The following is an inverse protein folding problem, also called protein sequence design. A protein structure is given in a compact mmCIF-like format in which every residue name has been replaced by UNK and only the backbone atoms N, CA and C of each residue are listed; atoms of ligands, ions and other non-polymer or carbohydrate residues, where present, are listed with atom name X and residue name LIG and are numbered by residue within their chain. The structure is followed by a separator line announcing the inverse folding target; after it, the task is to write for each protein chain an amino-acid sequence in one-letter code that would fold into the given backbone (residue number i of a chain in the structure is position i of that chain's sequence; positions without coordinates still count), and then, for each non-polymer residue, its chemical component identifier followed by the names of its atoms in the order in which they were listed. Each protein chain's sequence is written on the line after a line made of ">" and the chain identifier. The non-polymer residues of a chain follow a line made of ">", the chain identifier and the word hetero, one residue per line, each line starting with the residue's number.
data_IF_903040711463
#
_entry.id   IF_903040711463
#
_cell.length_a   1.000
_cell.length_b   1.000
_cell.length_c   1.000
_cell.angle_alpha   90.00
_cell.angle_beta   90.00
_cell.angle_gamma   90.00
#
_symmetry.space_group_name_H-M   'P 1'
#
loop_
_entity.id
_entity.type
_entity.pdbx_description
1 polymer ?
#
# COMPACT_ATOMS: atom_id res chain seq x y z
N UNK A 1 -14.56 -2.41 3.42
CA UNK A 1 -13.27 -3.57 3.82
C UNK A 1 -14.93 -4.46 4.06
N UNK A 2 -15.37 -4.62 4.91
CA UNK A 2 -15.92 -5.67 5.60
C UNK A 2 -17.62 -6.02 4.29
N UNK A 3 -17.71 -5.40 3.45
CA UNK A 3 -19.03 -5.43 2.56
C UNK A 3 -18.59 -6.14 1.54
N UNK A 4 -17.54 -5.73 1.17
CA UNK A 4 -16.47 -6.27 0.05
C UNK A 4 -15.89 -7.62 0.42
N UNK A 5 -15.38 -8.17 1.90
CA UNK A 5 -15.27 -9.51 2.09
C UNK A 5 -16.52 -10.70 2.33
N UNK A 6 -17.59 -10.00 2.29
CA UNK A 6 -19.35 -10.82 2.26
C UNK A 6 -18.90 -11.61 0.43
N UNK A 7 -18.58 -11.18 -0.51
CA UNK A 7 -18.38 -11.57 -1.95
C UNK A 7 -17.95 -12.71 -2.04
N UNK A 8 -16.29 -13.10 -1.11
CA UNK A 8 -15.12 -14.07 -1.05
C UNK A 8 -14.33 -13.31 -2.42
N UNK A 9 -14.02 -12.52 -1.96
CA UNK A 9 -13.51 -12.01 -3.15
C UNK A 9 -11.97 -12.54 -3.47
N UNK A 10 -11.24 -12.78 -5.00
CA UNK A 10 -10.03 -13.51 -4.73
C UNK A 10 -8.73 -12.18 -4.90
N UNK A 11 -9.23 -11.20 -4.90
CA UNK A 11 -8.36 -9.39 -4.74
C UNK A 11 -9.41 -8.82 -4.34
N UNK A 12 -8.86 -8.28 -3.27
CA UNK A 12 -9.39 -7.07 -2.71
C UNK A 12 -8.49 -5.70 -2.95
N UNK A 13 -9.17 -4.46 -3.79
CA UNK A 13 -8.65 -3.11 -3.80
C UNK A 13 -8.96 -2.44 -2.60
N UNK A 14 -8.09 -2.07 -2.05
CA UNK A 14 -8.23 -0.85 -1.16
C UNK A 14 -7.35 0.51 -1.68
N UNK A 15 -8.40 1.50 -1.68
CA UNK A 15 -8.14 3.10 -1.90
C UNK A 15 -8.38 3.93 -0.83
N UNK A 16 -6.94 4.40 -0.54
CA UNK A 16 -6.08 5.44 0.64
C UNK A 16 -6.69 4.78 2.23
N UNK A 17 -6.15 4.21 2.58
CA UNK A 17 -6.47 3.42 3.94
C UNK A 17 -6.48 4.29 5.19
N UNK A 18 -5.68 5.11 4.67
CA UNK A 18 -4.93 5.45 6.37
C UNK A 18 -5.87 7.25 6.38
N UNK A 19 -6.63 7.55 5.38
CA UNK A 19 -7.46 8.83 5.04
C UNK A 19 -8.25 8.56 6.28
N UNK A 20 -8.65 9.81 7.15
CA UNK A 20 -9.68 10.39 8.04
C UNK A 20 -9.70 9.07 9.55
N UNK A 21 -8.48 7.90 9.52
CA UNK A 21 -8.54 7.09 10.40
C UNK A 21 -7.15 7.91 11.92
N UNK A 22 -7.60 7.06 12.68
CA UNK A 22 -6.64 7.38 13.81
C UNK A 22 -5.51 6.33 13.46
N UNK A 23 -3.89 6.30 13.87
CA UNK A 23 -2.75 5.97 13.19
C UNK A 23 -3.19 4.59 13.96
N UNK A 24 -3.83 4.44 15.30
CA UNK A 24 -4.00 3.05 15.83
C UNK A 24 -5.04 1.86 15.41
N UNK A 25 -6.03 3.04 14.04
CA UNK A 25 -6.83 2.05 13.61
C UNK A 25 -6.36 1.65 12.37
N UNK A 26 -5.41 2.36 11.61
CA UNK A 26 -4.77 2.06 10.46
C UNK A 26 -3.96 1.00 10.82
N UNK A 27 -3.43 0.16 11.86
CA UNK A 27 -2.06 -0.62 12.17
C UNK A 27 -2.80 -1.50 12.12
N UNK A 28 -4.04 -1.81 13.07
CA UNK A 28 -5.20 -2.79 13.50
C UNK A 28 -5.82 -3.16 12.22
N UNK A 29 -5.61 -2.28 11.32
CA UNK A 29 -6.48 -3.00 9.86
C UNK A 29 -5.71 -3.82 8.91
N UNK A 30 -4.13 -2.58 8.88
CA UNK A 30 -3.03 -3.39 8.15
C UNK A 30 -2.92 -5.37 9.11
N UNK A 31 -2.41 -5.28 10.31
CA UNK A 31 -2.66 -6.57 10.48
C UNK A 31 -3.51 -8.00 9.90
N UNK A 32 -5.16 -7.03 10.44
CA UNK A 32 -5.92 -7.92 9.25
C UNK A 32 -5.74 -8.33 7.93
N UNK A 33 -5.43 -7.17 7.13
CA UNK A 33 -5.10 -7.68 6.19
C UNK A 33 -3.94 -8.06 5.64
N UNK A 34 -3.00 -8.32 6.38
CA UNK A 34 -2.10 -9.14 6.32
C UNK A 34 -2.78 -10.73 6.80
N UNK A 35 -3.37 -11.07 7.49
CA UNK A 35 -4.25 -12.01 7.99
C UNK A 35 -4.39 -12.96 6.99
N UNK A 36 -5.37 -11.96 6.25
CA UNK A 36 -6.71 -12.45 5.20
C UNK A 36 -5.27 -12.45 3.76
N UNK A 37 -4.30 -12.10 3.72
CA UNK A 37 -2.99 -12.29 2.33
C UNK A 37 -3.13 -13.73 2.95
N UNK A 38 -2.22 -14.05 4.24
CA UNK A 38 -1.72 -15.09 4.69
C UNK A 38 -3.09 -16.48 3.98
N UNK A 39 -4.07 -16.35 4.29
CA UNK A 39 -5.09 -16.97 3.92
C UNK A 39 -5.39 -17.13 2.66
N UNK A 40 -4.77 -16.85 1.05
CA UNK A 40 -4.87 -16.56 0.17
C UNK A 40 -5.03 -15.95 -0.70
N UNK A 41 -5.71 -14.49 0.04
CA UNK A 41 -6.27 -13.36 -0.77
C UNK A 41 -5.43 -12.62 -1.42
N UNK A 42 -5.61 -11.85 -2.62
CA UNK A 42 -4.42 -11.39 -3.25
C UNK A 42 -5.16 -9.69 -3.36
N UNK A 43 -4.01 -9.02 -1.97
CA UNK A 43 -4.47 -7.32 -1.79
C UNK A 43 -3.54 -6.69 -2.77
N UNK A 44 -4.03 -5.42 -3.41
CA UNK A 44 -3.95 -4.29 -3.73
C UNK A 44 -4.07 -3.45 -2.91
N UNK A 45 -3.08 -2.52 -2.23
CA UNK A 45 -3.10 -1.40 -1.06
C UNK A 45 -2.75 -0.17 -2.24
N UNK A 46 -3.55 0.88 -2.45
CA UNK A 46 -2.99 2.16 -2.83
C UNK A 46 -3.09 3.48 -2.08
N UNK A 47 -2.00 3.86 -1.30
CA UNK A 47 -1.49 4.55 -0.47
C UNK A 47 -0.50 5.79 -0.69
N UNK A 48 -0.80 6.78 -0.18
CA UNK A 48 0.35 8.05 -0.57
C UNK A 48 1.39 7.61 1.31
N UNK A 49 1.29 6.92 1.71
CA UNK A 49 2.21 7.34 3.03
C UNK A 49 2.97 6.34 2.78
N UNK A 50 3.89 6.11 2.02
CA UNK A 50 4.82 4.82 1.54
C UNK A 50 4.88 3.79 2.59
N UNK A 51 5.86 4.19 3.50
CA UNK A 51 6.66 3.58 4.59
C UNK A 51 5.89 2.77 5.07
N UNK A 52 4.35 3.28 5.22
CA UNK A 52 3.36 1.73 5.51
C UNK A 52 3.25 0.55 5.15
N UNK A 53 3.30 0.53 3.65
CA UNK A 53 2.40 -0.22 2.79
C UNK A 53 4.38 -1.15 2.03
N UNK A 54 5.16 -0.13 2.52
CA UNK A 54 6.35 -1.53 2.11
C UNK A 54 6.39 -2.21 3.39
N UNK A 55 6.24 -1.90 4.39
CA UNK A 55 6.46 -2.86 5.50
C UNK A 55 5.29 -4.31 5.60
N UNK A 56 4.46 -4.45 4.23
CA UNK A 56 3.40 -5.38 4.20
C UNK A 56 3.79 -6.08 3.11
N UNK A 57 4.05 -5.24 1.86
CA UNK A 57 4.12 -5.32 0.57
C UNK A 57 5.11 -6.17 0.31
N UNK A 58 4.61 -7.53 -1.10
CA UNK A 58 5.74 -7.96 -1.59
C UNK A 58 6.17 -7.35 -2.83
N UNK A 59 5.44 -6.52 -3.46
CA UNK A 59 6.14 -5.74 -4.68
C UNK A 59 5.30 -4.31 -4.34
N UNK A 60 5.75 -3.37 -5.08
CA UNK A 60 5.89 -1.97 -4.96
C UNK A 60 5.80 -1.07 -6.46
N UNK A 61 4.72 -0.76 -6.94
CA UNK A 61 4.74 0.15 -7.86
C UNK A 61 4.55 1.98 -7.74
N UNK A 62 5.73 2.93 -7.64
CA UNK A 62 5.34 4.25 -7.71
C UNK A 62 4.80 5.06 -8.88
N UNK A 63 3.87 5.58 -8.57
CA UNK A 63 3.13 6.71 -9.70
C UNK A 63 3.38 7.75 -9.99
N UNK A 64 4.07 8.84 -10.93
CA UNK A 64 3.99 10.28 -11.12
C UNK A 64 3.23 10.07 -12.25
N UNK A 65 2.21 11.89 -12.59
CA UNK A 65 1.77 12.24 -13.18
C UNK A 65 1.09 10.83 -14.61
N UNK A 66 0.50 10.37 -13.98
CA UNK A 66 0.10 8.80 -14.78
C UNK A 66 1.19 7.92 -15.50
N UNK A 67 1.95 7.77 -14.85
CA UNK A 67 3.40 6.77 -15.42
C UNK A 67 4.12 6.37 -13.98
N UNK A 68 3.87 4.85 -14.21
CA UNK A 68 4.73 4.24 -13.56
C UNK A 68 6.82 4.63 -13.28
N UNK A 69 7.08 4.94 -12.29
CA UNK A 69 8.37 5.71 -12.14
C UNK A 69 9.21 5.01 -11.91
N UNK A 70 8.56 3.47 -10.65
CA UNK A 70 9.23 2.88 -9.77
C UNK A 70 8.67 1.35 -9.45
N UNK A 71 9.28 0.38 -9.77
CA UNK A 71 8.91 -0.97 -10.32
C UNK A 71 9.40 -1.56 -9.37
N UNK A 72 9.31 -2.93 -8.17
CA UNK A 72 10.18 -3.31 -7.40
C UNK A 72 9.99 -4.12 -6.18
N UNK A 73 11.06 -4.72 -5.37
CA UNK A 73 10.35 -4.91 -3.95
C UNK A 73 10.26 -4.00 -3.67
N UNK A 74 9.81 -3.70 -2.04
CA UNK A 74 10.16 -3.15 -0.85
C UNK A 74 11.95 -3.01 -0.54
N UNK A 75 12.68 -4.24 -0.48
CA UNK A 75 13.93 -3.88 -0.25
C UNK A 75 14.32 -2.86 -1.64
N UNK A 76 14.17 -2.70 -2.73
CA UNK A 76 14.72 -1.95 -3.60
C UNK A 76 14.20 -1.01 -3.97
N UNK A 77 13.20 -0.39 -3.30
CA UNK A 77 12.50 0.98 -3.07
C UNK A 77 13.16 1.51 -2.02
N UNK A 78 13.76 1.08 -1.16
CA UNK A 78 14.50 1.79 0.17
C UNK A 78 15.80 1.61 -0.50
N UNK A 79 16.63 1.22 -0.91
CA UNK A 79 17.85 0.73 -1.33
C UNK A 79 18.22 2.49 -2.47
N UNK A 80 17.52 2.45 -3.29
CA UNK A 80 17.59 2.97 -4.37
C UNK A 80 16.91 4.78 -4.14
N UNK A 81 16.83 5.08 -2.34
CA UNK A 81 16.14 6.36 -2.12
C UNK A 81 14.88 6.90 -2.71
N UNK A 82 14.40 5.81 -3.80
CA UNK A 82 12.81 5.89 -4.12
C UNK A 82 11.76 6.38 -3.54
N UNK A 83 11.82 5.79 -2.54
CA UNK A 83 10.98 6.43 -1.19
C UNK A 83 10.89 7.72 -0.94
N UNK A 84 12.31 8.18 -0.89
CA UNK A 84 12.51 10.20 -0.28
C UNK A 84 12.37 10.58 -1.79
N UNK A 85 12.89 10.12 -3.13
CA UNK A 85 12.00 10.82 -4.13
C UNK A 85 10.67 11.13 -4.93
N UNK A 86 9.89 9.41 -4.18
CA UNK A 86 9.04 9.97 -4.22
C UNK A 86 7.79 10.60 -3.80
N UNK A 87 8.01 10.94 -1.90
CA UNK A 87 7.72 11.53 -1.21
C UNK A 87 7.87 13.06 -1.77
N UNK A 88 9.43 13.49 -2.55
CA UNK A 88 9.79 14.70 -2.70
C UNK A 88 8.81 14.93 -4.24
N UNK A 89 8.87 14.29 -5.05
CA UNK A 89 7.76 13.96 -6.40
C UNK A 89 6.29 14.28 -5.64
N UNK A 90 5.90 14.08 -5.05
CA UNK A 90 4.59 14.33 -4.61
C UNK A 90 4.40 15.57 -3.10
N UNK A 91 5.61 16.59 -2.81
CA UNK A 91 5.70 17.39 -2.08
C UNK A 91 5.52 18.71 -3.25
N UNK A 92 6.07 18.53 -4.40
CA UNK A 92 5.92 19.52 -5.15
C UNK A 92 5.19 19.81 -6.37
N UNK A 93 4.24 20.19 -6.21
CA UNK A 93 3.49 21.12 -7.16
C UNK A 93 2.07 21.88 -6.86
#
# INVERSE_FOLDING_TARGET
>A
IGRALMSEPRLLLIDELSLGLAPRVVDALIERLVELNKSGMSLLLIEQFVHRALGIADRVYMLSKGRVVFEGTPADATKAGAVEEAYLLGAGT
#
